data_IF_218745929657
#
_entry.id   IF_218745929657
#
_cell.length_a   1.000
_cell.length_b   1.000
_cell.length_c   1.000
_cell.angle_alpha   90.00
_cell.angle_beta   90.00
_cell.angle_gamma   90.00
#
_symmetry.space_group_name_H-M   'P 1'
#
loop_
_entity.id
_entity.type
_entity.pdbx_description
1 polymer ?
#
# COMPACT_ATOMS: atom_id res chain seq x y z
N UNK A 1 9.30 28.47 7.67
CA UNK A 1 9.36 27.29 6.63
C UNK A 1 8.54 26.98 5.87
N UNK A 2 8.46 27.59 4.13
CA UNK A 2 6.72 26.94 3.89
C UNK A 2 6.67 25.47 4.26
N UNK A 3 5.59 25.75 4.19
CA UNK A 3 4.84 23.91 4.35
C UNK A 3 4.16 23.47 3.14
N UNK A 4 5.59 22.52 2.57
CA UNK A 4 5.16 21.95 1.34
C UNK A 4 3.48 21.09 1.26
N UNK A 5 3.09 21.43 0.43
CA UNK A 5 1.10 20.75 0.49
C UNK A 5 1.62 19.41 0.09
N UNK A 6 0.93 18.68 0.57
CA UNK A 6 0.53 16.81 -0.13
C UNK A 6 0.24 16.89 -1.55
N UNK A 7 -0.27 17.86 -1.91
CA UNK A 7 -0.94 18.15 -3.35
C UNK A 7 0.83 18.01 -4.32
N UNK A 8 1.39 19.17 -3.71
CA UNK A 8 2.85 19.24 -4.58
C UNK A 8 3.64 18.12 -4.37
N UNK A 9 3.94 17.56 -3.73
CA UNK A 9 4.74 16.13 -3.20
C UNK A 9 4.10 15.19 -4.16
N UNK A 10 2.58 14.87 -4.24
CA UNK A 10 1.84 14.10 -4.51
C UNK A 10 2.40 14.06 -6.24
N UNK A 11 1.97 15.89 -6.69
CA UNK A 11 2.31 15.50 -7.98
C UNK A 11 3.57 15.56 -8.40
N UNK A 12 4.73 15.77 -8.15
CA UNK A 12 6.09 16.11 -8.40
C UNK A 12 6.37 14.22 -8.19
N UNK A 13 6.18 13.44 -6.99
CA UNK A 13 6.56 11.85 -7.25
C UNK A 13 5.63 11.43 -8.07
N UNK A 14 4.73 11.41 -8.48
CA UNK A 14 4.10 10.89 -9.35
C UNK A 14 4.41 11.29 -11.19
N UNK A 15 4.90 12.40 -11.18
CA UNK A 15 5.87 12.77 -12.63
C UNK A 15 7.24 11.40 -12.72
N UNK A 16 7.86 11.33 -11.20
CA UNK A 16 8.89 10.72 -11.47
C UNK A 16 8.60 9.37 -11.21
N UNK A 17 8.35 8.79 -10.66
CA UNK A 17 7.46 7.56 -10.41
C UNK A 17 6.88 7.13 -12.47
N UNK A 18 6.16 7.75 -12.78
CA UNK A 18 5.85 7.56 -14.35
C UNK A 18 6.86 7.62 -15.05
N UNK A 19 8.35 8.15 -15.14
CA UNK A 19 9.50 8.32 -15.64
C UNK A 19 9.98 6.96 -15.30
N UNK A 20 9.73 6.47 -14.53
CA UNK A 20 10.97 4.87 -14.65
C UNK A 20 10.49 4.24 -16.00
N UNK A 21 11.40 3.31 -16.48
CA UNK A 21 11.27 2.42 -17.37
C UNK A 21 10.58 0.81 -16.87
N UNK A 22 10.18 -0.08 -18.00
CA UNK A 22 9.36 -1.15 -17.58
C UNK A 22 10.39 -1.70 -16.38
N UNK A 23 11.86 -1.88 -17.18
CA UNK A 23 12.80 -2.90 -16.80
C UNK A 23 13.55 -2.36 -15.52
N UNK A 24 13.29 -0.98 -15.07
CA UNK A 24 13.33 -0.42 -13.63
C UNK A 24 12.37 -0.71 -13.03
N UNK A 25 11.29 -0.77 -13.35
CA UNK A 25 10.00 -1.18 -12.16
C UNK A 25 10.07 -2.51 -11.76
N UNK A 26 10.43 -3.75 -13.15
CA UNK A 26 10.90 -5.09 -12.46
C UNK A 26 11.89 -5.19 -11.39
N UNK A 27 13.09 -4.89 -12.13
CA UNK A 27 14.51 -4.80 -10.84
C UNK A 27 14.30 -3.67 -9.57
N UNK A 28 13.26 -2.55 -9.52
CA UNK A 28 13.45 -2.18 -8.11
C UNK A 28 12.37 -2.81 -7.51
N UNK A 29 10.90 -3.76 -8.24
CA UNK A 29 10.19 -4.94 -7.51
C UNK A 29 10.73 -5.63 -7.00
N UNK A 30 11.40 -6.16 -7.84
CA UNK A 30 12.36 -7.86 -7.42
C UNK A 30 13.49 -7.39 -5.85
N UNK A 31 14.15 -5.83 -5.93
CA UNK A 31 14.61 -5.76 -4.92
C UNK A 31 13.67 -5.60 -3.48
N UNK A 32 12.70 -5.13 -3.79
CA UNK A 32 11.52 -4.59 -2.48
C UNK A 32 10.98 -6.34 -2.25
N UNK A 33 10.54 -7.44 -3.08
CA UNK A 33 10.32 -8.69 -2.75
C UNK A 33 11.35 -9.70 -2.25
N UNK A 34 12.57 -9.18 -2.78
CA UNK A 34 13.90 -9.98 -1.56
C UNK A 34 13.80 -9.32 -0.21
N UNK A 35 13.26 -8.17 0.05
CA UNK A 35 13.48 -7.90 1.66
C UNK A 35 12.09 -8.36 2.02
N UNK A 36 11.10 -8.04 1.73
CA UNK A 36 9.46 -8.15 1.80
C UNK A 36 9.72 -10.37 2.60
N UNK A 37 10.17 -11.02 1.47
CA UNK A 37 10.01 -12.43 1.62
C UNK A 37 11.07 -12.76 2.56
N UNK A 38 11.74 -11.71 3.70
CA UNK A 38 12.65 -11.92 4.48
C UNK A 38 12.33 -12.19 5.73
N UNK A 39 11.25 -11.04 5.77
CA UNK A 39 10.20 -10.62 7.14
C UNK A 39 9.27 -11.02 7.78
N UNK A 40 10.10 -11.41 8.98
CA UNK A 40 8.77 -12.28 9.64
C UNK A 40 7.51 -12.67 10.06
N UNK A 41 6.70 -11.45 9.77
CA UNK A 41 5.12 -11.02 9.50
C UNK A 41 4.93 -11.62 8.54
N UNK A 42 5.75 -11.32 7.31
CA UNK A 42 5.07 -11.44 5.87
C UNK A 42 5.47 -13.25 5.67
N UNK A 43 6.25 -14.12 6.03
CA UNK A 43 6.52 -15.56 5.86
C UNK A 43 5.69 -15.76 6.53
N UNK A 44 5.01 -15.43 7.50
CA UNK A 44 4.27 -16.03 9.16
C UNK A 44 2.53 -15.76 8.65
N UNK A 45 2.40 -14.27 8.44
CA UNK A 45 0.86 -14.20 7.89
C UNK A 45 0.56 -15.12 6.83
N UNK A 46 -0.92 -15.89 7.06
CA UNK A 46 -1.81 -16.79 6.13
C UNK A 46 -2.98 -15.60 5.41
N UNK A 47 -3.38 -14.46 5.57
CA UNK A 47 -4.09 -13.84 5.11
C UNK A 47 -3.53 -12.57 4.62
N UNK A 48 -3.36 -12.00 3.59
CA UNK A 48 -2.36 -11.29 3.18
C UNK A 48 -3.32 -10.15 2.28
N UNK A 49 -3.44 -9.33 2.75
CA UNK A 49 -4.17 -8.17 1.84
C UNK A 49 -2.89 -7.36 0.64
N UNK A 50 -2.98 -7.09 -0.15
CA UNK A 50 -2.12 -6.60 -1.16
C UNK A 50 -2.87 -6.03 -1.98
N UNK A 51 -2.35 -5.11 -2.89
CA UNK A 51 -2.83 -3.92 -3.42
C UNK A 51 -2.40 -4.49 -5.06
N UNK A 52 -3.56 -4.28 -6.32
CA UNK A 52 -2.97 -4.50 -8.14
C UNK A 52 -2.12 -3.29 -8.27
N UNK A 53 -1.15 -3.57 -9.01
CA UNK A 53 -0.28 -2.12 -9.63
C UNK A 53 -0.74 -1.26 -10.66
N UNK A 54 -0.37 -0.20 -10.29
CA UNK A 54 -0.60 0.26 -11.54
C UNK A 54 0.14 1.77 -11.60
N UNK A 55 0.06 2.22 -12.23
CA UNK A 55 1.00 3.62 -12.45
C UNK A 55 2.34 3.84 -12.14
N UNK A 56 3.16 2.41 -12.77
CA UNK A 56 4.20 2.17 -12.21
C UNK A 56 4.63 1.87 -10.55
N UNK A 57 3.80 1.51 -10.01
CA UNK A 57 3.86 1.25 -8.46
C UNK A 57 4.59 0.06 -8.36
N UNK A 58 5.31 -0.51 -7.27
CA UNK A 58 5.82 -1.56 -7.53
C UNK A 58 5.27 -3.06 -7.59
N UNK A 59 5.65 -3.91 -8.27
CA UNK A 59 4.84 -5.23 -8.35
C UNK A 59 5.00 -6.10 -7.04
N UNK A 60 4.37 -6.89 -7.04
CA UNK A 60 4.02 -7.37 -5.24
C UNK A 60 3.71 -8.97 -6.03
N UNK A 61 4.77 -10.21 -5.61
CA UNK A 61 4.45 -11.48 -5.92
C UNK A 61 3.18 -11.51 -5.41
N UNK A 62 2.23 -12.95 -5.81
CA UNK A 62 1.18 -13.70 -5.56
C UNK A 62 1.95 -14.60 -4.30
N UNK A 63 1.98 -14.90 -3.64
CA UNK A 63 2.29 -15.99 -2.64
C UNK A 63 1.43 -17.13 -2.73
N UNK A 64 1.42 -18.60 -3.43
CA UNK A 64 0.65 -19.67 -3.24
C UNK A 64 0.24 -20.36 -2.25
N UNK A 65 1.49 -20.25 -1.33
CA UNK A 65 0.69 -20.63 0.19
C UNK A 65 0.12 -19.65 1.46
N UNK A 66 -0.42 -18.91 0.62
CA UNK A 66 -0.87 -17.70 1.29
C UNK A 66 -2.57 -17.70 0.89
N UNK A 67 -3.51 -16.95 1.90
CA UNK A 67 -4.44 -16.40 1.41
C UNK A 67 -4.62 -15.23 0.88
N UNK A 68 -4.48 -15.00 -0.49
CA UNK A 68 -4.43 -13.40 -0.66
C UNK A 68 -6.01 -12.91 -1.04
N UNK A 69 -5.93 -11.41 -0.56
CA UNK A 69 -7.22 -10.41 -0.28
C UNK A 69 -6.43 -9.30 -1.19
N UNK A 70 -7.52 -8.64 -2.14
CA UNK A 70 -7.34 -7.96 -2.64
C UNK A 70 -8.62 -6.59 -1.96
N UNK A 71 -8.31 -5.12 -2.49
CA UNK A 71 -9.01 -4.13 -1.90
C UNK A 71 -10.14 -4.21 -2.94
N UNK A 72 -11.33 -3.68 -2.43
CA UNK A 72 -12.45 -3.16 -3.63
C UNK A 72 -12.82 -1.38 -3.13
N UNK A 73 -13.10 -1.15 -3.49
CA UNK A 73 -13.97 0.57 -3.51
C UNK A 73 -15.68 0.13 -3.45
N UNK A 74 -15.86 0.33 -1.59
CA UNK A 74 -17.00 0.72 -1.33
C UNK A 74 -17.79 1.77 -0.70
N UNK A 75 -18.27 2.33 -1.90
CA UNK A 75 -18.73 4.09 -0.99
C UNK A 75 -17.75 5.04 -0.91
N UNK A 76 -16.83 5.17 0.31
CA UNK A 76 -15.72 5.97 0.91
C UNK A 76 -14.55 5.19 1.42
N UNK A 77 -15.12 3.77 1.46
CA UNK A 77 -14.20 2.46 2.09
C UNK A 77 -13.41 2.06 1.15
N UNK A 78 -12.71 0.81 1.82
CA UNK A 78 -11.97 -0.21 1.11
C UNK A 78 -12.83 -1.69 1.75
N UNK A 79 -13.37 -2.14 1.14
CA UNK A 79 -13.87 -3.51 1.41
C UNK A 79 -12.48 -5.04 0.93
N UNK A 80 -12.00 -5.85 2.36
CA UNK A 80 -11.19 -6.61 1.59
C UNK A 80 -12.05 -8.43 0.40
N UNK A 81 -11.54 -8.47 -0.28
CA UNK A 81 -12.11 -9.81 -0.68
C UNK A 81 -11.28 -11.03 -1.27
N UNK A 82 -11.03 -12.17 -1.33
CA UNK A 82 -10.71 -13.10 -2.11
C UNK A 82 -10.24 -13.04 -3.11
N UNK A 83 -8.61 -12.92 -3.44
CA UNK A 83 -7.98 -12.84 -5.06
C UNK A 83 -8.53 -13.95 -5.79
N UNK A 84 -9.32 -14.18 -6.69
CA UNK A 84 -10.27 -15.01 -7.76
C UNK A 84 -9.43 -14.55 -9.13
N UNK A 85 -9.24 -15.13 -9.81
CA UNK A 85 -9.31 -15.28 -11.76
C UNK A 85 -10.31 -14.06 -12.31
N UNK A 86 -11.64 -13.47 -11.28
CA UNK A 86 -12.48 -12.76 -11.80
C UNK A 86 -12.05 -11.60 -11.36
N UNK A 87 -12.15 -9.89 -12.50
CA UNK A 87 -11.80 -9.04 -12.24
C UNK A 87 -12.99 -8.32 -12.83
N UNK A 88 -13.13 -6.54 -12.63
CA UNK A 88 -13.25 -5.66 -13.33
C UNK A 88 -13.08 -4.34 -13.11
N UNK A 89 -12.99 -3.60 -13.90
CA UNK A 89 -11.98 -1.79 -13.45
C UNK A 89 -13.18 -1.53 -12.94
N UNK A 90 -12.31 -0.93 -11.94
CA UNK A 90 -13.20 0.45 -11.57
C UNK A 90 -13.31 1.94 -11.97
N UNK A 91 -13.65 3.05 -11.22
CA UNK A 91 -13.59 4.55 -12.10
C UNK A 91 -11.94 4.95 -12.49
N UNK A 92 -11.23 4.25 -11.66
CA UNK A 92 -9.82 4.39 -11.63
C UNK A 92 -9.09 3.81 -12.68
N UNK A 93 -9.61 2.78 -13.13
CA UNK A 93 -9.00 1.34 -14.40
C UNK A 93 -8.58 0.63 -13.43
N UNK A 94 -8.16 0.37 -12.21
CA UNK A 94 -7.43 -0.24 -11.14
C UNK A 94 -8.49 -1.55 -11.29
N UNK A 95 -8.28 -2.42 -11.51
CA UNK A 95 -8.92 -4.08 -11.34
C UNK A 95 -9.04 -4.59 -9.60
N UNK A 96 -10.57 -4.71 -9.62
CA UNK A 96 -10.92 -4.88 -8.46
C UNK A 96 -11.62 -6.64 -8.42
N UNK A 97 -11.81 -7.32 -7.29
CA UNK A 97 -12.27 -8.31 -7.71
C UNK A 97 -14.13 -8.41 -8.05
N UNK A 98 -14.64 -8.98 -8.74
CA UNK A 98 -16.14 -9.32 -9.11
C UNK A 98 -16.90 -9.95 -7.72
N UNK A 99 -15.86 -10.25 -6.84
CA UNK A 99 -17.01 -11.39 -5.67
C UNK A 99 -17.58 -10.76 -4.83
N UNK A 100 -18.71 -10.96 -4.09
CA UNK A 100 -19.65 -9.99 -3.05
C UNK A 100 -19.37 -10.04 -1.66
N UNK A 101 -18.63 -11.82 -1.41
CA UNK A 101 -18.26 -12.27 -0.15
C UNK A 101 -16.88 -11.18 0.37
N UNK A 102 -17.63 -10.53 1.79
CA UNK A 102 -16.39 -9.54 2.43
C UNK A 102 -15.69 -10.42 2.96
N UNK A 103 -14.26 -10.39 3.07
CA UNK A 103 -13.25 -11.05 4.13
C UNK A 103 -13.22 -10.14 5.04
N UNK A 104 -13.36 -10.17 6.53
CA UNK A 104 -13.30 -9.32 8.19
C UNK A 104 -11.84 -9.02 7.69
N UNK A 105 -11.66 -7.99 8.34
CA UNK A 105 -10.41 -7.02 8.15
C UNK A 105 -9.69 -7.37 9.44
N UNK A 106 -10.48 -8.09 10.50
CA UNK A 106 -9.74 -8.71 12.10
C UNK A 106 -9.26 -9.49 11.64
N UNK A 107 -9.51 -10.50 10.31
CA UNK A 107 -8.79 -11.68 10.05
C UNK A 107 -7.37 -11.36 9.34
N UNK A 108 -7.48 -10.28 8.88
CA UNK A 108 -6.19 -10.03 8.01
C UNK A 108 -4.93 -9.59 8.96
N UNK A 109 -3.56 -10.22 8.95
CA UNK A 109 -2.84 -10.30 9.37
C UNK A 109 -1.63 -9.43 9.12
N UNK A 110 -1.99 -8.87 7.83
CA UNK A 110 -0.68 -8.19 6.90
C UNK A 110 -1.47 -7.51 6.06
N UNK A 111 -1.66 -6.05 5.73
CA UNK A 111 -2.02 -5.41 5.06
C UNK A 111 -0.68 -4.87 4.20
N UNK A 112 -0.35 -4.78 2.61
CA UNK A 112 0.60 -4.01 1.82
C UNK A 112 0.12 -2.88 0.95
N UNK A 113 0.17 -1.71 1.52
CA UNK A 113 0.10 -0.53 1.38
C UNK A 113 0.88 0.45 0.16
N UNK A 114 -0.35 0.36 -0.99
CA UNK A 114 0.91 1.68 -2.34
C UNK A 114 0.78 2.82 -1.54
N UNK A 115 1.85 3.28 -1.98
CA UNK A 115 2.16 5.19 -1.83
C UNK A 115 2.86 6.09 -2.64
N UNK A 116 2.65 7.12 -2.65
CA UNK A 116 3.64 8.19 -3.25
C UNK A 116 4.34 8.72 -3.07
N UNK A 117 4.59 8.98 -1.51
CA UNK A 117 5.19 9.69 -0.65
C UNK A 117 5.29 8.65 0.92
N UNK A 118 6.12 9.10 1.15
CA UNK A 118 6.76 8.45 2.85
C UNK A 118 7.34 9.37 3.55
N UNK A 119 7.05 9.67 4.50
CA UNK A 119 7.97 10.56 5.83
C UNK A 119 8.49 9.46 7.02
N UNK A 120 10.00 10.22 7.39
CA UNK A 120 10.43 8.94 9.15
C UNK A 120 9.99 8.83 10.02
N UNK A 121 8.14 9.51 10.14
CA UNK A 121 7.46 9.03 11.08
C UNK A 121 6.52 7.82 10.46
N UNK A 122 6.75 7.22 9.10
CA UNK A 122 6.18 6.33 8.31
C UNK A 122 4.12 7.48 8.40
N UNK A 123 4.20 8.13 8.26
CA UNK A 123 3.16 8.46 7.56
C UNK A 123 3.32 8.17 6.16
N UNK A 124 2.32 8.50 5.10
CA UNK A 124 2.34 8.16 3.70
C UNK A 124 1.09 9.56 3.03
N UNK A 125 1.62 9.75 2.01
CA UNK A 125 0.83 10.15 0.77
C UNK A 125 0.29 9.26 0.22
N UNK A 126 -1.03 9.00 -0.15
CA UNK A 126 -1.74 8.60 -1.21
C UNK A 126 -2.42 9.18 -2.13
N UNK A 127 -2.92 8.15 -3.03
CA UNK A 127 -3.60 9.42 -4.06
C UNK A 127 -4.95 10.58 -3.84
N UNK A 128 -5.22 10.16 -3.09
CA UNK A 128 -5.81 11.49 -2.33
C UNK A 128 -7.50 11.30 -1.61
N UNK A 129 -7.49 10.03 -2.10
CA UNK A 129 -9.28 9.73 -1.66
C UNK A 129 -9.15 9.23 -0.12
N UNK A 130 -8.35 9.19 0.59
CA UNK A 130 -8.07 8.24 2.61
C UNK A 130 -8.59 7.08 2.26
N UNK A 131 -8.86 6.50 1.06
CA UNK A 131 -9.47 5.15 1.42
C UNK A 131 -9.37 4.17 2.16
N UNK A 132 -7.67 3.95 2.46
CA UNK A 132 -6.99 3.24 3.34
C UNK A 132 -7.18 4.02 5.08
N UNK A 133 -7.69 5.07 5.20
CA UNK A 133 -7.00 5.75 6.56
C UNK A 133 -8.50 5.22 6.47
N UNK A 134 -9.40 6.06 6.21
CA UNK A 134 -11.05 5.89 6.44
C UNK A 134 -11.64 4.37 6.83
N UNK A 135 -10.51 3.59 6.35
CA UNK A 135 -10.57 1.99 6.65
C UNK A 135 -10.48 1.62 7.63
N UNK A 136 -9.18 2.11 7.93
CA UNK A 136 -8.24 1.26 8.75
C UNK A 136 -8.00 2.24 10.49
N UNK A 137 -8.30 3.59 10.37
CA UNK A 137 -8.94 4.35 11.27
C UNK A 137 -8.99 3.53 12.77
N UNK A 138 -10.03 2.82 12.69
CA UNK A 138 -10.68 2.19 14.04
C UNK A 138 -9.83 0.98 14.44
N UNK A 139 -9.05 0.19 13.91
CA UNK A 139 -8.20 -0.37 14.00
C UNK A 139 -7.03 -0.04 14.50
N UNK A 140 -6.45 0.81 14.06
CA UNK A 140 -4.92 1.55 14.62
C UNK A 140 -5.39 2.28 16.00
N UNK A 141 -6.08 3.01 16.23
CA UNK A 141 -6.75 3.59 17.22
C UNK A 141 -6.65 2.72 18.37
N UNK A 142 -7.40 1.57 18.38
CA UNK A 142 -7.55 0.89 18.93
C UNK A 142 -6.29 -0.26 19.47
N UNK A 143 -5.51 -0.12 18.41
CA UNK A 143 -4.00 -1.55 18.39
C UNK A 143 -4.62 -2.65 18.11
N UNK A 144 -5.66 -3.00 17.48
CA UNK A 144 -6.22 -4.13 17.30
C UNK A 144 -6.08 -4.43 15.54
N UNK A 145 -6.10 -5.37 14.77
CA UNK A 145 -6.06 -5.40 13.62
C UNK A 145 -5.10 -5.97 12.68
N UNK A 146 -4.90 -6.05 11.48
CA UNK A 146 -3.42 -5.66 10.23
C UNK A 146 -2.54 -4.97 10.76
N UNK A 147 -1.06 -5.61 10.39
CA UNK A 147 -0.09 -4.59 10.59
C UNK A 147 -0.24 -4.25 9.15
N UNK A 148 0.51 -2.87 9.11
CA UNK A 148 0.38 -2.17 7.86
C UNK A 148 2.08 -1.38 7.56
N UNK A 149 2.19 -2.13 6.36
CA UNK A 149 3.37 -2.17 5.49
C UNK A 149 3.31 -1.50 4.30
N UNK A 150 3.94 0.27 4.01
CA UNK A 150 3.81 0.56 2.62
C UNK A 150 5.13 -0.08 1.96
N UNK A 151 4.39 0.02 0.97
CA UNK A 151 5.27 -0.66 -0.16
C UNK A 151 5.39 0.78 -1.65
N UNK A 152 6.80 0.85 -1.45
CA UNK A 152 7.57 2.34 -2.26
C UNK A 152 8.78 2.15 -2.76
N UNK A 153 9.22 3.16 -3.49
CA UNK A 153 10.10 3.38 -3.94
C UNK A 153 11.56 4.26 -3.28
N UNK A 154 12.52 4.02 -2.65
CA UNK A 154 12.92 5.05 -2.00
C UNK A 154 13.08 6.24 -2.12
N UNK A 155 13.14 6.28 -3.46
CA UNK A 155 13.05 8.14 -3.84
C UNK A 155 11.60 8.68 -3.26
N UNK A 156 10.69 8.21 -3.23
CA UNK A 156 9.80 8.45 -2.43
C UNK A 156 9.47 8.70 -1.04
N UNK A 157 10.82 8.64 -0.44
CA UNK A 157 11.13 9.13 1.09
C UNK A 157 11.17 10.89 0.97
N UNK A 158 10.03 11.33 1.86
CA UNK A 158 10.56 12.82 1.61
C UNK A 158 10.98 13.26 3.55
N UNK A 159 11.83 14.45 3.25
CA UNK A 159 12.23 15.03 4.84
C UNK A 159 11.14 15.72 5.84
N UNK A 160 9.92 15.90 4.85
CA UNK A 160 8.34 17.09 4.81
C UNK A 160 7.93 16.26 6.07
N UNK A 161 7.23 16.67 7.29
CA UNK A 161 5.84 16.50 7.82
C UNK A 161 5.05 16.54 7.33
N UNK A 162 3.95 16.60 6.75
CA UNK A 162 2.89 16.79 6.61
C UNK A 162 1.36 15.64 6.66
N UNK A 163 1.84 15.11 7.61
CA UNK A 163 0.03 14.05 8.30
C UNK A 163 -0.42 15.05 9.29
N UNK A 164 -1.88 14.61 8.92
CA UNK A 164 -3.04 15.35 10.38
C UNK A 164 -3.45 14.33 10.60
N UNK A 165 -4.25 14.47 11.80
CA UNK A 165 -5.24 13.62 12.45
C UNK A 165 -5.94 12.56 11.90
N UNK A 166 -6.24 12.67 11.03
CA UNK A 166 -6.78 11.40 10.23
C UNK A 166 -6.04 10.46 9.51
N UNK A 167 -4.53 10.97 8.97
CA UNK A 167 -3.45 9.86 8.55
C UNK A 167 -3.06 8.71 9.57
N UNK A 168 -3.31 7.46 8.56
CA UNK A 168 -2.75 6.66 9.74
C UNK A 168 -1.51 6.34 9.88
N UNK A 169 -0.27 5.99 10.40
CA UNK A 169 1.15 5.65 10.47
C UNK A 169 0.80 4.36 10.33
N UNK A 170 1.73 3.78 9.29
CA UNK A 170 2.38 2.43 8.75
C UNK A 170 3.46 2.15 10.32
N UNK A 171 3.13 0.38 10.17
CA UNK A 171 4.80 -0.28 11.06
C UNK A 171 5.75 -0.03 10.64
N UNK A 172 5.48 -0.24 8.88
CA UNK A 172 6.92 -0.46 8.19
C UNK A 172 6.69 0.03 6.84
N UNK A 173 7.38 0.71 6.42
CA UNK A 173 7.79 0.91 4.99
C UNK A 173 9.14 0.44 4.08
N UNK A 174 8.69 -0.70 2.95
CA UNK A 174 9.78 -1.34 2.35
C UNK A 174 10.03 -0.77 1.03
N UNK A 175 10.87 -0.59 1.03
CA UNK A 175 12.08 0.03 -0.32
C UNK A 175 12.43 -0.83 -1.03
N UNK A 176 12.91 -0.11 -2.15
CA UNK A 176 14.11 -1.16 -3.09
C UNK A 176 15.75 -1.02 -2.61
N UNK A 177 15.94 0.11 -1.79
CA UNK A 177 17.02 -0.04 -0.87
C UNK A 177 16.85 -0.48 0.11
N UNK A 178 16.13 -0.20 1.74
CA UNK A 178 16.15 -0.48 3.02
C UNK A 178 14.45 -0.41 3.53
N UNK A 179 14.63 -0.69 5.12
CA UNK A 179 13.22 -1.60 5.65
C UNK A 179 13.13 -0.17 6.54
N UNK A 180 12.41 0.61 6.82
CA UNK A 180 11.91 1.56 7.43
C UNK A 180 11.20 0.90 8.49
N UNK A 181 11.36 1.44 9.83
CA UNK A 181 10.65 1.03 11.23
C UNK A 181 10.63 2.35 11.86
#
# INVERSE_FOLDING_TARGET
MIQISKKLLRDKLKIKRRALLENEVLSLSESITKRLIKEPDFKNCENLAIYMASNKEPLLPIPKNKRILLPKIDGNKLTFHLHTNRFKKNKFGIKEPIDKEVFPISKIQLILIPLIAFNSDLYRIGYGEGYYDKTLQDFTEKKTGPKLWGIGYDFQRVSTNFQNKFDIRLDKVITDKKIYV
#
